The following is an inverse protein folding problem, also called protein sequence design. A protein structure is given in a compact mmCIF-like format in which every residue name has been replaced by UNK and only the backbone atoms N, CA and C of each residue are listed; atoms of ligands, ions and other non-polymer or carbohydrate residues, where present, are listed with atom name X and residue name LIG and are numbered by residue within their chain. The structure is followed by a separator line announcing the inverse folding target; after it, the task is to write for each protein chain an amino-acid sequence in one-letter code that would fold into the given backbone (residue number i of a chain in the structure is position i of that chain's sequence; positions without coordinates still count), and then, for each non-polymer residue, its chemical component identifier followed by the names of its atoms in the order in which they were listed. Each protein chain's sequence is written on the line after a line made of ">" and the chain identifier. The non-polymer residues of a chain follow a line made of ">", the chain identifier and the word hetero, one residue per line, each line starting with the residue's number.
data_IF_996595700341
#
_entry.id   IF_996595700341
#
_cell.length_a   1.000
_cell.length_b   1.000
_cell.length_c   1.000
_cell.angle_alpha   90.00
_cell.angle_beta   90.00
_cell.angle_gamma   90.00
#
_symmetry.space_group_name_H-M   'P 1'
#
loop_
_entity.id
_entity.type
_entity.pdbx_description
1 polymer ?
#
# COMPACT_ATOMS: atom_id res chain seq x y z
N UNK A 1 -66.39 -33.79 -22.13
CA UNK A 1 -65.29 -33.54 -22.73
C UNK A 1 -64.66 -32.57 -22.61
N UNK A 2 -63.54 -32.53 -22.59
CA UNK A 2 -62.12 -31.75 -22.05
C UNK A 2 -62.00 -30.63 -23.38
N UNK A 3 -62.27 -29.54 -23.29
CA UNK A 3 -61.31 -28.73 -24.27
C UNK A 3 -59.93 -29.07 -24.52
N UNK A 4 -59.74 -29.14 -25.87
CA UNK A 4 -58.80 -29.84 -26.26
C UNK A 4 -57.48 -28.50 -26.22
N UNK A 5 -56.76 -28.38 -25.28
CA UNK A 5 -55.58 -27.43 -24.86
C UNK A 5 -54.48 -27.65 -25.57
N UNK A 6 -54.36 -26.76 -27.06
CA UNK A 6 -53.47 -26.75 -27.80
C UNK A 6 -51.67 -26.54 -27.29
N UNK A 7 -50.97 -27.42 -27.99
CA UNK A 7 -49.56 -27.36 -27.21
C UNK A 7 -49.01 -28.97 -27.29
N UNK A 8 -47.47 -28.93 -26.87
CA UNK A 8 -46.75 -30.24 -26.47
C UNK A 8 -46.51 -30.43 -25.33
N UNK A 9 -46.67 -31.45 -24.21
CA UNK A 9 -46.44 -31.41 -22.77
C UNK A 9 -45.18 -31.14 -22.46
N UNK A 10 -44.16 -30.66 -21.82
CA UNK A 10 -43.22 -30.42 -21.39
C UNK A 10 -42.26 -31.93 -21.30
N UNK A 11 -42.61 -32.36 -21.57
CA UNK A 11 -41.87 -34.07 -21.36
C UNK A 11 -41.48 -33.92 -22.85
N UNK A 12 -42.29 -34.04 -23.52
CA UNK A 12 -42.29 -33.95 -25.65
C UNK A 12 -41.49 -32.73 -25.84
N UNK A 13 -41.68 -31.81 -25.14
CA UNK A 13 -40.93 -30.53 -25.67
C UNK A 13 -39.21 -31.02 -25.13
N UNK A 14 -38.65 -31.33 -23.78
CA UNK A 14 -38.01 -31.55 -23.05
C UNK A 14 -37.23 -32.88 -24.05
N UNK A 15 -37.82 -34.09 -24.86
CA UNK A 15 -37.29 -34.91 -25.82
C UNK A 15 -37.16 -34.38 -27.18
N UNK A 16 -37.41 -33.22 -27.78
CA UNK A 16 -37.31 -32.58 -28.37
C UNK A 16 -35.89 -31.75 -28.69
N UNK A 17 -36.31 -31.06 -27.52
CA UNK A 17 -35.13 -29.51 -27.51
C UNK A 17 -33.96 -30.00 -26.70
N UNK A 18 -34.08 -31.03 -25.31
CA UNK A 18 -33.06 -31.03 -24.57
C UNK A 18 -33.27 -30.09 -23.53
N UNK A 19 -32.39 -29.89 -22.58
CA UNK A 19 -32.54 -29.00 -21.48
C UNK A 19 -32.99 -27.25 -21.61
N UNK A 20 -33.24 -27.57 -20.70
CA UNK A 20 -34.13 -25.78 -20.88
C UNK A 20 -32.92 -25.30 -19.67
N UNK A 21 -32.59 -23.39 -20.48
CA UNK A 21 -32.20 -22.22 -19.61
C UNK A 21 -33.02 -22.22 -18.51
N UNK A 22 -31.81 -21.62 -17.68
CA UNK A 22 -32.58 -20.86 -16.37
C UNK A 22 -33.53 -20.05 -16.52
N UNK A 23 -33.32 -18.91 -17.26
CA UNK A 23 -34.20 -18.15 -17.49
C UNK A 23 -35.81 -18.11 -18.16
N UNK A 24 -35.73 -19.48 -19.28
CA UNK A 24 -37.07 -20.12 -19.33
C UNK A 24 -37.57 -20.76 -17.80
N UNK A 25 -36.92 -21.61 -17.32
CA UNK A 25 -37.35 -22.19 -16.58
C UNK A 25 -37.53 -21.71 -14.76
N UNK A 26 -37.42 -20.46 -14.72
CA UNK A 26 -37.40 -19.36 -14.03
C UNK A 26 -39.22 -18.69 -14.43
N UNK A 27 -39.23 -17.88 -15.48
CA UNK A 27 -40.15 -17.42 -16.65
C UNK A 27 -41.53 -18.80 -15.88
N UNK A 28 -41.13 -19.92 -16.40
CA UNK A 28 -42.04 -20.84 -16.32
C UNK A 28 -42.93 -21.02 -14.97
N UNK A 29 -41.67 -21.03 -14.08
CA UNK A 29 -42.03 -21.56 -12.80
C UNK A 29 -43.05 -19.92 -11.69
N UNK A 30 -42.31 -19.07 -12.36
CA UNK A 30 -43.15 -17.88 -11.99
C UNK A 30 -44.58 -17.45 -12.25
N UNK A 31 -45.01 -18.24 -13.80
CA UNK A 31 -45.96 -18.45 -14.28
C UNK A 31 -46.86 -19.05 -13.59
N UNK A 32 -46.87 -20.31 -13.06
CA UNK A 32 -47.34 -21.32 -12.32
C UNK A 32 -47.88 -20.69 -11.09
N UNK A 33 -46.89 -20.04 -10.07
CA UNK A 33 -47.12 -19.54 -8.64
C UNK A 33 -47.59 -17.86 -8.84
N UNK A 34 -47.32 -17.95 -9.94
CA UNK A 34 -48.28 -15.60 -9.91
C UNK A 34 -49.48 -15.75 -9.02
N UNK A 35 -49.76 -14.52 -8.39
CA UNK A 35 -50.45 -14.26 -7.90
C UNK A 35 -52.25 -13.53 -8.73
N UNK A 36 -53.41 -13.87 -8.01
CA UNK A 36 -54.15 -13.84 -8.98
C UNK A 36 -54.68 -12.62 -9.47
N UNK A 37 -53.71 -11.04 -8.72
CA UNK A 37 -54.01 -10.18 -8.89
C UNK A 37 -52.97 -9.30 -10.11
N UNK A 38 -52.01 -10.62 -11.21
CA UNK A 38 -51.00 -10.35 -11.95
C UNK A 38 -51.87 -9.73 -13.11
N UNK A 39 -51.63 -8.51 -13.75
CA UNK A 39 -52.44 -7.81 -14.56
C UNK A 39 -52.96 -8.92 -16.15
N UNK A 40 -51.96 -9.70 -15.98
CA UNK A 40 -52.32 -11.13 -17.41
C UNK A 40 -51.99 -12.10 -16.92
N UNK A 41 -52.09 -12.85 -15.41
CA UNK A 41 -51.42 -13.83 -15.41
C UNK A 41 -52.08 -14.71 -13.88
N UNK A 42 -53.30 -15.29 -14.13
CA UNK A 42 -53.51 -16.19 -12.73
C UNK A 42 -52.50 -17.30 -12.92
N UNK A 43 -51.59 -17.90 -11.50
CA UNK A 43 -50.87 -18.76 -11.89
C UNK A 43 -51.76 -20.01 -11.24
N UNK A 44 -51.83 -20.72 -11.99
CA UNK A 44 -52.47 -21.83 -11.71
C UNK A 44 -52.37 -22.91 -11.01
N UNK A 45 -51.52 -23.11 -10.02
CA UNK A 45 -51.08 -23.22 -8.78
C UNK A 45 -51.83 -22.68 -7.31
N UNK A 46 -51.73 -20.95 -8.00
CA UNK A 46 -52.13 -20.35 -6.93
C UNK A 46 -53.74 -20.34 -7.21
N UNK A 47 -54.29 -20.78 -7.79
CA UNK A 47 -56.19 -20.74 -8.26
C UNK A 47 -56.40 -22.36 -7.82
N UNK A 48 -55.75 -23.35 -7.82
CA UNK A 48 -55.74 -24.42 -7.10
C UNK A 48 -55.61 -24.61 -5.45
N UNK A 49 -54.63 -23.85 -5.43
CA UNK A 49 -54.30 -23.65 -4.19
C UNK A 49 -55.26 -22.52 -3.10
N UNK A 50 -55.74 -21.62 -3.77
CA UNK A 50 -56.81 -20.68 -3.19
C UNK A 50 -58.12 -21.26 -2.80
N UNK A 51 -58.50 -22.09 -3.95
CA UNK A 51 -59.89 -22.63 -3.55
C UNK A 51 -59.34 -24.35 -2.98
N UNK A 52 -58.41 -24.08 -1.80
CA UNK A 52 -58.10 -25.85 -1.52
C UNK A 52 -57.94 -26.80 -1.86
N UNK A 53 -57.70 -26.85 -3.32
CA UNK A 53 -57.50 -28.30 -4.63
C UNK A 53 -55.87 -28.21 -4.30
N UNK A 54 -55.59 -29.46 -4.46
CA UNK A 54 -54.11 -29.99 -4.29
C UNK A 54 -54.30 -30.60 -5.49
N UNK A 55 -52.90 -30.31 -6.56
CA UNK A 55 -52.49 -31.41 -7.85
C UNK A 55 -52.45 -32.81 -7.50
N UNK A 56 -51.44 -32.72 -6.81
CA UNK A 56 -50.25 -34.45 -6.33
C UNK A 56 -49.70 -35.14 -7.70
N UNK A 57 -50.13 -34.57 -8.63
CA UNK A 57 -49.50 -35.08 -9.75
C UNK A 57 -48.75 -34.50 -10.86
N UNK A 58 -47.62 -33.20 -10.17
CA UNK A 58 -47.00 -32.22 -11.32
C UNK A 58 -45.58 -32.86 -11.81
N UNK A 59 -45.55 -33.22 -12.94
CA UNK A 59 -44.51 -33.16 -13.83
C UNK A 59 -44.55 -33.04 -14.64
N UNK A 60 -43.06 -32.84 -15.89
CA UNK A 60 -43.17 -32.81 -17.38
C UNK A 60 -44.51 -32.87 -17.86
N UNK A 61 -44.95 -34.36 -18.34
CA UNK A 61 -46.14 -34.90 -18.68
C UNK A 61 -47.21 -34.49 -18.62
N UNK A 62 -47.19 -33.49 -17.87
CA UNK A 62 -49.09 -32.95 -17.27
C UNK A 62 -48.87 -31.40 -17.26
N UNK A 63 -47.64 -30.70 -18.06
CA UNK A 63 -47.86 -29.39 -18.13
C UNK A 63 -47.86 -29.62 -19.59
N UNK A 64 -48.74 -28.45 -20.40
CA UNK A 64 -48.98 -28.69 -21.78
C UNK A 64 -48.00 -26.92 -21.89
N UNK A 65 -47.11 -26.97 -22.93
CA UNK A 65 -46.50 -25.70 -23.22
C UNK A 65 -47.23 -25.47 -24.33
N UNK A 66 -47.93 -23.82 -24.34
CA UNK A 66 -49.19 -23.35 -25.45
C UNK A 66 -47.90 -23.14 -26.47
N UNK A 67 -48.47 -22.46 -27.76
CA UNK A 67 -47.97 -21.47 -28.84
C UNK A 67 -47.50 -20.34 -28.33
N UNK A 68 -48.55 -19.87 -27.16
CA UNK A 68 -48.24 -18.52 -26.80
C UNK A 68 -46.77 -18.65 -25.89
N UNK A 69 -46.18 -19.36 -25.92
CA UNK A 69 -45.34 -19.94 -24.46
C UNK A 69 -45.83 -19.78 -23.01
N UNK A 70 -46.75 -19.91 -22.69
CA UNK A 70 -47.58 -20.15 -21.52
C UNK A 70 -47.86 -21.77 -21.55
N UNK A 71 -47.60 -21.94 -19.62
CA UNK A 71 -47.99 -23.47 -19.73
C UNK A 71 -49.25 -23.58 -19.11
N UNK A 72 -49.91 -24.75 -19.30
CA UNK A 72 -51.14 -25.15 -18.72
C UNK A 72 -51.13 -26.47 -18.00
N UNK A 73 -51.71 -26.90 -16.98
CA UNK A 73 -51.52 -27.52 -16.27
C UNK A 73 -53.15 -28.64 -16.73
N UNK A 74 -52.68 -30.01 -17.05
CA UNK A 74 -53.65 -30.92 -17.23
C UNK A 74 -53.56 -31.90 -16.57
N UNK A 75 -54.64 -32.94 -16.43
CA UNK A 75 -54.85 -34.18 -15.81
C UNK A 75 -55.05 -33.88 -14.45
N UNK A 76 -56.38 -33.65 -14.12
CA UNK A 76 -56.79 -33.23 -13.07
C UNK A 76 -57.55 -34.47 -12.16
N UNK A 77 -57.23 -35.66 -12.83
CA UNK A 77 -57.61 -36.90 -11.97
C UNK A 77 -56.82 -37.00 -10.65
N UNK A 78 -55.63 -36.22 -10.44
CA UNK A 78 -55.45 -36.14 -8.92
C UNK A 78 -55.37 -35.44 -8.22
N UNK A 79 -56.84 -34.40 -8.61
CA UNK A 79 -56.94 -33.42 -7.62
C UNK A 79 -57.82 -34.20 -6.29
N UNK A 80 -57.50 -33.16 -5.29
CA UNK A 80 -57.99 -33.38 -3.88
C UNK A 80 -58.31 -32.30 -3.23
N UNK A 81 -59.79 -31.95 -2.89
CA UNK A 81 -59.97 -31.08 -1.63
C UNK A 81 -59.53 -31.42 -0.76
N UNK A 82 -58.86 -30.46 -0.42
CA UNK A 82 -58.34 -30.13 1.38
C UNK A 82 -59.47 -29.64 2.53
N UNK A 83 -59.88 -31.20 3.11
CA UNK A 83 -60.61 -31.18 4.53
C UNK A 83 -61.91 -32.11 4.27
N UNK A 84 -61.82 -32.83 3.05
CA UNK A 84 -62.65 -33.52 2.64
C UNK A 84 -62.62 -34.77 3.87
N UNK A 85 -62.66 -35.28 5.29
CA UNK A 85 -62.84 -36.49 5.27
C UNK A 85 -63.61 -37.15 4.45
N UNK A 86 -63.23 -38.00 3.54
CA UNK A 86 -64.37 -39.10 3.40
C UNK A 86 -64.37 -40.17 4.51
N UNK A 87 -64.82 -39.73 5.47
CA UNK A 87 -65.64 -40.95 6.28
C UNK A 87 -66.87 -41.82 4.84
N UNK A 88 -66.91 -42.79 5.10
CA UNK A 88 -67.68 -43.02 4.33
C UNK A 88 -67.59 -43.48 2.27
N UNK A 89 -66.38 -44.35 2.37
CA UNK A 89 -66.42 -45.29 1.47
C UNK A 89 -65.34 -45.97 1.08
N UNK A 90 -64.16 -45.69 1.38
CA UNK A 90 -63.00 -47.09 1.62
C UNK A 90 -61.64 -46.60 2.67
N UNK A 91 -61.32 -47.36 3.42
CA UNK A 91 -60.41 -47.41 4.64
C UNK A 91 -59.04 -46.97 4.51
N UNK A 92 -58.89 -46.83 3.10
CA UNK A 92 -57.50 -46.19 2.75
C UNK A 92 -57.41 -45.20 1.61
N UNK A 93 -56.70 -43.90 1.90
CA UNK A 93 -56.96 -42.88 1.04
C UNK A 93 -56.40 -42.96 -0.49
N UNK A 94 -57.17 -42.92 -1.55
CA UNK A 94 -56.48 -42.84 -3.16
C UNK A 94 -55.15 -42.36 -2.80
N UNK A 95 -54.08 -43.12 -2.83
CA UNK A 95 -52.78 -42.69 -2.94
C UNK A 95 -52.09 -42.54 -4.38
N UNK A 96 -51.76 -41.44 -4.90
CA UNK A 96 -51.26 -41.00 -6.32
C UNK A 96 -49.92 -40.93 -6.18
N UNK A 97 -49.09 -41.98 -6.88
CA UNK A 97 -47.60 -41.76 -6.75
C UNK A 97 -46.95 -41.43 -8.10
N UNK A 98 -46.19 -40.53 -8.24
CA UNK A 98 -45.19 -40.15 -9.92
C UNK A 98 -43.64 -40.60 -9.45
N UNK A 99 -43.29 -41.75 -10.19
CA UNK A 99 -41.90 -42.20 -9.46
C UNK A 99 -41.21 -41.12 -9.48
N UNK A 100 -40.17 -40.68 -9.16
CA UNK A 100 -38.91 -39.79 -9.13
C UNK A 100 -39.80 -38.54 -8.78
N UNK A 101 -41.18 -37.91 -8.52
CA UNK A 101 -41.42 -36.72 -8.67
C UNK A 101 -42.47 -36.40 -7.29
N UNK A 102 -43.23 -37.43 -6.75
CA UNK A 102 -43.79 -37.69 -5.92
C UNK A 102 -42.96 -37.49 -4.28
N UNK A 103 -43.21 -36.75 -3.20
CA UNK A 103 -42.66 -36.42 -2.01
C UNK A 103 -43.39 -37.45 -0.76
N UNK A 104 -42.49 -37.50 0.01
CA UNK A 104 -42.08 -38.98 1.02
C UNK A 104 -44.10 -39.01 1.76
N UNK A 105 -44.27 -37.24 2.31
CA UNK A 105 -45.51 -37.37 3.45
C UNK A 105 -46.78 -37.68 1.79
N UNK A 106 -46.83 -37.56 0.74
CA UNK A 106 -47.28 -37.95 -0.67
C UNK A 106 -47.60 -39.58 -0.54
N UNK A 107 -46.74 -40.46 -0.79
CA UNK A 107 -46.49 -41.40 -0.95
C UNK A 107 -46.92 -42.04 0.61
N UNK A 108 -47.17 -41.36 1.76
CA UNK A 108 -47.97 -42.01 2.77
C UNK A 108 -49.00 -41.66 2.80
N UNK A 109 -49.88 -41.23 1.49
CA UNK A 109 -51.53 -40.43 1.60
C UNK A 109 -51.72 -39.11 2.48
N UNK A 110 -50.42 -38.39 3.02
CA UNK A 110 -50.74 -37.24 3.58
C UNK A 110 -50.17 -36.30 2.53
N UNK A 111 -50.62 -36.07 1.60
CA UNK A 111 -50.50 -34.92 0.32
C UNK A 111 -51.11 -33.77 0.71
N UNK A 112 -50.08 -32.90 0.97
CA UNK A 112 -50.76 -30.95 1.30
C UNK A 112 -49.77 -30.51 -0.35
N UNK A 113 -50.42 -29.20 0.09
CA UNK A 113 -50.01 -28.02 -0.72
C UNK A 113 -48.38 -27.87 -1.43
N UNK A 114 -47.69 -28.42 -0.18
CA UNK A 114 -45.93 -27.97 0.20
C UNK A 114 -45.55 -29.31 -0.64
N UNK A 115 -46.66 -30.79 -1.03
CA UNK A 115 -45.82 -31.99 -2.14
C UNK A 115 -46.43 -31.07 -3.66
N UNK A 116 -47.40 -30.35 -3.80
CA UNK A 116 -47.01 -29.51 -5.15
C UNK A 116 -45.78 -29.08 -5.31
N UNK A 117 -45.93 -28.27 -4.22
CA UNK A 117 -44.32 -27.57 -4.43
C UNK A 117 -42.79 -28.39 -4.96
N UNK A 118 -42.86 -29.84 -3.82
CA UNK A 118 -42.00 -30.72 -4.11
C UNK A 118 -41.72 -31.10 -5.52
N UNK A 119 -43.27 -31.44 -6.01
CA UNK A 119 -43.33 -32.35 -7.63
C UNK A 119 -42.95 -31.38 -8.45
N UNK A 120 -43.23 -29.69 -8.44
CA UNK A 120 -42.47 -28.78 -9.03
C UNK A 120 -41.00 -28.60 -9.04
N UNK A 121 -40.45 -28.89 -7.80
CA UNK A 121 -39.18 -28.60 -7.92
C UNK A 121 -38.28 -29.80 -8.53
N UNK A 122 -38.97 -31.30 -8.72
CA UNK A 122 -38.36 -32.56 -8.81
C UNK A 122 -39.11 -32.17 -10.28
N UNK A 123 -39.74 -31.68 -10.65
CA UNK A 123 -40.34 -30.87 -12.51
C UNK A 123 -38.78 -30.46 -13.05
N UNK A 124 -39.05 -29.13 -12.27
CA UNK A 124 -37.90 -28.09 -12.52
C UNK A 124 -36.22 -28.97 -13.16
N UNK A 125 -35.66 -29.76 -12.03
CA UNK A 125 -34.84 -30.10 -11.79
C UNK A 125 -34.51 -30.97 -13.12
N UNK A 126 -35.50 -31.56 -13.46
CA UNK A 126 -35.87 -33.01 -14.66
C UNK A 126 -35.51 -31.99 -15.98
N UNK A 127 -36.49 -30.51 -16.22
CA UNK A 127 -36.19 -30.10 -17.07
C UNK A 127 -34.74 -29.37 -17.26
N UNK A 128 -34.20 -28.95 -16.40
CA UNK A 128 -33.23 -28.18 -16.11
C UNK A 128 -31.46 -29.22 -16.69
N UNK A 129 -31.75 -30.45 -16.27
CA UNK A 129 -30.95 -31.63 -16.37
C UNK A 129 -31.17 -32.14 -17.68
N UNK A 130 -32.47 -32.17 -17.91
CA UNK A 130 -32.95 -33.27 -19.46
C UNK A 130 -33.26 -34.41 -18.93
N UNK A 131 -32.89 -35.14 -17.73
CA UNK A 131 -33.28 -36.02 -17.28
C UNK A 131 -34.20 -36.68 -15.72
N UNK A 132 -34.75 -38.01 -16.28
CA UNK A 132 -36.02 -37.98 -14.98
C UNK A 132 -35.23 -38.25 -13.64
N UNK A 133 -35.92 -37.58 -12.89
CA UNK A 133 -35.20 -37.37 -11.54
C UNK A 133 -35.41 -38.66 -10.69
N UNK A 134 -35.45 -39.75 -11.44
CA UNK A 134 -35.17 -41.17 -10.81
C UNK A 134 -33.57 -41.74 -10.88
N UNK A 135 -33.56 -41.08 -12.40
CA UNK A 135 -31.67 -41.53 -12.95
C UNK A 135 -30.50 -40.87 -11.89
N UNK A 136 -31.19 -39.60 -11.19
CA UNK A 136 -30.89 -38.45 -10.35
C UNK A 136 -30.58 -38.83 -8.92
N UNK A 137 -31.03 -39.88 -8.70
CA UNK A 137 -31.13 -40.36 -7.08
C UNK A 137 -29.99 -41.06 -6.90
N UNK A 138 -29.09 -40.85 -5.99
CA UNK A 138 -27.72 -41.61 -5.71
C UNK A 138 -28.27 -43.22 -4.88
N UNK A 139 -28.00 -44.16 -5.53
CA UNK A 139 -28.74 -44.97 -4.89
C UNK A 139 -28.15 -45.83 -3.05
N UNK A 140 -26.66 -45.01 -2.94
CA UNK A 140 -26.78 -45.43 -1.59
C UNK A 140 -27.16 -44.61 -0.62
N UNK A 141 -27.06 -43.21 -0.85
CA UNK A 141 -28.03 -42.00 -0.03
C UNK A 141 -28.50 -41.60 -0.04
N UNK A 142 -29.88 -42.38 -1.14
CA UNK A 142 -31.14 -41.96 -1.60
C UNK A 142 -31.24 -40.34 -1.35
N UNK A 143 -29.98 -39.60 -2.16
CA UNK A 143 -29.77 -37.62 -2.21
C UNK A 143 -30.18 -37.68 -3.89
N UNK A 144 -30.70 -36.70 -3.79
CA UNK A 144 -31.17 -36.39 -5.82
C UNK A 144 -29.34 -35.30 -6.01
N UNK A 145 -28.83 -35.98 -6.99
CA UNK A 145 -27.26 -35.45 -7.31
C UNK A 145 -27.24 -35.29 -8.57
N UNK A 146 -28.35 -33.59 -8.63
CA UNK A 146 -28.65 -32.88 -9.91
C UNK A 146 -27.33 -32.16 -10.70
N UNK A 147 -27.13 -31.66 -9.65
CA UNK A 147 -26.40 -30.26 -9.77
C UNK A 147 -25.43 -30.07 -10.95
N UNK A 148 -24.39 -30.95 -11.34
CA UNK A 148 -22.89 -31.78 -12.48
C UNK A 148 -23.84 -31.67 -13.41
N UNK A 149 -25.37 -32.38 -13.37
CA UNK A 149 -26.05 -32.57 -14.97
C UNK A 149 -26.41 -30.86 -15.57
N UNK A 150 -26.57 -30.02 -14.54
CA UNK A 150 -27.13 -28.79 -14.34
C UNK A 150 -26.36 -27.69 -14.55
N UNK A 151 -24.95 -26.93 -14.91
CA UNK A 151 -24.09 -26.71 -14.52
C UNK A 151 -24.74 -24.99 -14.84
N UNK A 152 -25.38 -25.05 -15.80
CA UNK A 152 -25.58 -23.48 -16.59
C UNK A 152 -26.45 -23.05 -15.34
N UNK A 153 -27.32 -23.42 -14.01
CA UNK A 153 -27.59 -23.21 -13.00
C UNK A 153 -27.03 -22.68 -12.60
N UNK A 154 -27.32 -21.28 -11.77
CA UNK A 154 -26.91 -20.03 -10.54
C UNK A 154 -26.64 -20.81 -9.51
N UNK A 155 -26.11 -20.90 -8.61
CA UNK A 155 -25.70 -21.44 -6.80
C UNK A 155 -26.81 -21.04 -6.39
N UNK A 156 -27.66 -19.49 -6.50
CA UNK A 156 -28.50 -19.13 -5.63
C UNK A 156 -29.97 -20.24 -6.05
N UNK A 157 -29.93 -20.52 -7.55
CA UNK A 157 -31.18 -20.77 -8.00
C UNK A 157 -31.28 -22.41 -7.87
N UNK A 158 -29.85 -22.84 -7.69
CA UNK A 158 -30.03 -24.33 -7.23
C UNK A 158 -30.22 -25.00 -5.66
N UNK A 159 -29.72 -23.40 -4.93
CA UNK A 159 -30.03 -23.55 -3.76
C UNK A 159 -32.01 -23.52 -3.52
N UNK A 160 -32.36 -22.63 -3.78
CA UNK A 160 -33.80 -22.46 -3.70
C UNK A 160 -34.52 -24.15 -4.40
N UNK A 161 -34.01 -24.35 -5.45
CA UNK A 161 -34.47 -25.86 -5.98
C UNK A 161 -34.60 -27.08 -4.98
N UNK A 162 -33.27 -27.06 -4.52
CA UNK A 162 -33.13 -28.03 -3.30
C UNK A 162 -33.96 -27.37 -1.94
N UNK A 163 -34.71 -26.04 -1.96
CA UNK A 163 -35.26 -25.99 -0.99
C UNK A 163 -36.81 -26.61 -1.00
N UNK A 164 -37.49 -26.20 -2.36
CA UNK A 164 -38.46 -26.68 -3.02
C UNK A 164 -38.71 -27.84 -3.07
N UNK A 165 -37.40 -29.00 -2.99
CA UNK A 165 -37.43 -30.61 -2.86
C UNK A 165 -36.83 -30.83 -1.25
N UNK A 166 -37.35 -30.16 -0.34
CA UNK A 166 -36.19 -30.66 1.20
C UNK A 166 -37.43 -31.71 1.32
N UNK A 167 -37.22 -32.89 2.35
CA UNK A 167 -37.54 -34.17 2.64
C UNK A 167 -38.70 -33.36 3.81
N UNK A 168 -38.82 -32.50 4.18
CA UNK A 168 -39.45 -32.08 4.96
C UNK A 168 -40.41 -30.86 4.66
N UNK A 169 -41.54 -31.18 4.50
CA UNK A 169 -42.94 -29.99 4.01
C UNK A 169 -42.37 -28.51 4.90
N UNK A 170 -42.71 -28.46 6.12
CA UNK A 170 -42.11 -27.51 6.39
C UNK A 170 -41.13 -26.58 6.60
N UNK A 171 -39.85 -27.05 5.85
CA UNK A 171 -38.92 -26.17 4.90
C UNK A 171 -39.38 -26.05 3.88
N UNK A 172 -40.35 -26.43 3.05
CA UNK A 172 -40.50 -25.91 1.66
C UNK A 172 -41.46 -24.53 2.11
N UNK A 173 -41.71 -24.11 0.88
CA UNK A 173 -42.14 -22.48 0.88
C UNK A 173 -43.92 -22.82 1.45
N UNK A 174 -44.29 -22.33 1.89
CA UNK A 174 -45.66 -22.54 2.42
C UNK A 174 -46.91 -22.36 1.67
N UNK A 175 -46.75 -21.65 0.90
CA UNK A 175 -48.02 -20.80 -0.48
C UNK A 175 -47.22 -20.64 -2.14
N UNK A 176 -47.64 -20.40 -3.02
CA UNK A 176 -47.43 -20.07 -4.03
C UNK A 176 -46.60 -18.45 -3.98
N UNK A 177 -47.29 -17.70 -3.36
CA UNK A 177 -46.77 -16.29 -3.23
C UNK A 177 -45.71 -16.29 -2.65
N UNK A 178 -45.24 -16.96 -1.83
CA UNK A 178 -43.38 -17.39 -1.07
C UNK A 178 -42.68 -17.22 -2.44
N UNK A 179 -43.56 -18.42 -3.08
CA UNK A 179 -42.54 -19.37 -4.34
C UNK A 179 -42.02 -17.44 -5.23
N UNK A 180 -43.57 -17.32 -6.08
CA UNK A 180 -43.74 -15.97 -6.69
C UNK A 180 -42.96 -15.04 -6.10
N UNK A 181 -42.76 -14.32 -5.05
CA UNK A 181 -41.74 -12.85 -4.20
C UNK A 181 -40.06 -13.48 -4.19
N UNK A 182 -40.14 -14.85 -3.72
CA UNK A 182 -38.64 -15.12 -3.67
C UNK A 182 -37.99 -14.94 -5.27
N UNK A 183 -38.57 -15.28 -6.69
CA UNK A 183 -38.32 -15.42 -7.59
C UNK A 183 -38.58 -14.27 -8.65
N UNK A 184 -39.23 -13.26 -7.98
CA UNK A 184 -39.28 -11.85 -8.71
C UNK A 184 -38.26 -10.94 -7.63
N UNK A 185 -38.24 -11.18 -6.47
CA UNK A 185 -37.46 -10.26 -5.83
C UNK A 185 -35.92 -10.54 -4.83
N UNK A 186 -36.01 -11.85 -4.50
CA UNK A 186 -35.02 -12.16 -3.92
C UNK A 186 -33.68 -12.70 -4.66
N UNK A 187 -34.29 -13.63 -5.53
CA UNK A 187 -33.57 -14.43 -6.25
C UNK A 187 -32.24 -13.31 -7.22
N UNK A 188 -33.07 -12.42 -8.19
CA UNK A 188 -32.00 -11.70 -8.82
C UNK A 188 -31.43 -11.11 -8.23
N UNK A 189 -31.35 -10.84 -7.01
CA UNK A 189 -30.43 -9.77 -6.11
C UNK A 189 -29.56 -10.75 -6.38
N UNK A 190 -29.48 -11.71 -5.47
CA UNK A 190 -28.61 -12.81 -5.09
C UNK A 190 -27.81 -13.51 -6.00
N UNK A 191 -28.53 -13.52 -7.59
CA UNK A 191 -27.50 -13.52 -8.25
C UNK A 191 -26.48 -12.92 -9.00
N UNK A 192 -27.05 -11.59 -9.04
CA UNK A 192 -26.46 -9.95 -9.41
C UNK A 192 -25.18 -10.25 -8.36
N UNK A 193 -25.19 -10.63 -7.46
CA UNK A 193 -24.12 -10.34 -5.84
C UNK A 193 -23.13 -11.55 -6.26
N UNK A 194 -23.96 -12.92 -6.41
CA UNK A 194 -22.49 -13.67 -7.04
C UNK A 194 -21.72 -14.06 -7.95
N UNK A 195 -22.68 -13.17 -8.95
CA UNK A 195 -21.89 -12.99 -10.37
C UNK A 195 -20.80 -11.91 -10.20
N UNK A 196 -20.57 -10.74 -9.20
CA UNK A 196 -19.97 -9.78 -9.01
C UNK A 196 -18.88 -10.63 -8.22
N UNK A 197 -18.78 -11.11 -7.16
CA UNK A 197 -17.91 -12.04 -6.79
C UNK A 197 -17.21 -12.63 -7.73
N UNK A 198 -17.55 -13.70 -8.16
CA UNK A 198 -17.13 -14.35 -8.62
C UNK A 198 -16.42 -13.28 -10.04
N UNK A 199 -16.62 -12.53 -10.59
CA UNK A 199 -15.65 -11.47 -11.70
C UNK A 199 -14.49 -11.88 -11.11
N UNK A 200 -14.07 -11.87 -12.63
CA UNK A 200 -12.15 -12.11 -12.73
C UNK A 200 -11.97 -10.78 -12.45
N UNK A 201 -12.33 -9.41 -12.83
CA UNK A 201 -12.15 -7.99 -12.55
C UNK A 201 -12.19 -7.74 -10.97
N UNK A 202 -13.50 -8.61 -10.40
CA UNK A 202 -13.63 -8.11 -8.93
C UNK A 202 -12.22 -9.19 -7.86
N UNK A 203 -11.78 -10.28 -8.44
CA UNK A 203 -10.73 -11.46 -7.70
C UNK A 203 -9.39 -10.45 -7.95
N UNK A 204 -9.44 -9.87 -9.23
CA UNK A 204 -7.77 -9.12 -9.11
C UNK A 204 -7.95 -7.71 -8.78
N UNK A 205 -9.22 -7.02 -8.72
CA UNK A 205 -8.68 -5.95 -7.53
C UNK A 205 -8.43 -6.37 -6.15
N UNK A 206 -8.74 -7.38 -5.75
CA UNK A 206 -8.42 -7.48 -4.57
C UNK A 206 -7.33 -8.03 -4.09
N UNK A 207 -7.10 -8.83 -4.87
CA UNK A 207 -5.46 -9.33 -4.95
C UNK A 207 -4.44 -7.62 -4.93
N UNK A 208 -4.88 -7.28 -6.16
CA UNK A 208 -4.02 -5.88 -6.48
C UNK A 208 -3.80 -4.92 -4.95
N UNK A 209 -5.11 -4.75 -4.18
CA UNK A 209 -5.03 -4.31 -2.85
C UNK A 209 -4.39 -5.16 -2.06
N UNK A 210 -4.40 -6.26 -1.72
CA UNK A 210 -3.64 -7.08 -0.74
C UNK A 210 -2.08 -6.82 -0.92
N UNK A 211 -2.07 -6.91 -2.51
CA UNK A 211 -0.35 -6.57 -3.04
C UNK A 211 0.10 -5.12 -2.21
N UNK A 212 -0.52 -4.25 -2.77
CA UNK A 212 -0.36 -2.98 -2.46
C UNK A 212 -0.70 -2.88 -1.03
N UNK A 213 -1.06 -3.03 -0.02
CA UNK A 213 -0.99 -3.16 1.15
C UNK A 213 0.14 -4.15 1.69
N UNK A 214 1.24 -5.26 1.37
CA UNK A 214 2.28 -5.89 1.89
C UNK A 214 3.63 -4.90 1.39
N UNK A 215 2.92 -4.76 0.12
CA UNK A 215 4.57 -3.89 0.01
C UNK A 215 4.64 -2.45 0.36
N UNK A 216 3.35 -1.41 1.11
CA UNK A 216 3.48 -0.65 1.51
C UNK A 216 3.89 -0.76 3.11
N UNK A 217 3.46 -2.13 3.92
CA UNK A 217 4.26 -2.84 5.03
C UNK A 217 5.62 -2.59 4.86
N UNK A 218 6.34 -3.49 4.04
CA UNK A 218 7.31 -3.37 3.57
C UNK A 218 8.34 -2.60 4.11
N UNK A 219 7.66 -1.66 2.94
CA UNK A 219 8.75 -0.36 2.80
C UNK A 219 8.58 0.50 3.89
N UNK A 220 7.42 0.34 4.49
CA UNK A 220 7.01 1.38 5.94
C UNK A 220 8.24 0.43 6.88
N UNK A 221 8.65 -0.69 7.12
CA UNK A 221 9.04 -1.37 7.67
C UNK A 221 10.97 -1.22 7.62
N UNK A 222 11.34 -1.20 6.20
CA UNK A 222 12.69 -0.86 5.83
C UNK A 222 12.93 0.91 6.52
N UNK A 223 11.85 1.71 6.13
CA UNK A 223 12.44 2.96 6.29
C UNK A 223 12.20 2.85 7.68
N UNK A 224 11.52 2.07 8.69
CA UNK A 224 11.62 2.37 10.30
C UNK A 224 12.89 1.62 10.39
N UNK A 225 13.35 0.21 10.27
CA UNK A 225 14.60 0.02 10.64
C UNK A 225 15.72 1.06 10.19
N UNK A 226 16.02 1.09 8.90
CA UNK A 226 17.01 2.43 8.62
C UNK A 226 16.59 3.65 9.69
N UNK A 227 16.02 4.42 9.79
CA UNK A 227 16.16 5.23 11.19
C UNK A 227 16.08 4.79 12.02
N UNK A 228 15.80 3.34 12.87
CA UNK A 228 17.03 3.06 14.23
C UNK A 228 18.00 3.28 14.03
N UNK A 229 18.25 2.92 13.27
CA UNK A 229 20.34 2.38 12.65
C UNK A 229 21.09 3.69 12.95
N UNK A 230 19.70 4.74 11.73
CA UNK A 230 20.36 6.14 11.84
C UNK A 230 20.82 6.96 13.26
N UNK A 231 19.51 6.73 13.82
CA UNK A 231 19.92 7.34 15.20
C UNK A 231 20.40 6.71 16.15
N UNK A 232 20.94 5.08 16.08
CA UNK A 232 21.88 4.85 16.89
C UNK A 232 23.59 5.03 16.33
N UNK A 233 24.03 4.83 15.04
CA UNK A 233 25.36 5.72 14.54
C UNK A 233 24.83 7.00 15.52
N UNK A 234 23.87 7.96 15.17
CA UNK A 234 24.33 9.39 15.66
C UNK A 234 24.22 9.30 17.19
N UNK A 235 24.29 8.28 17.55
CA UNK A 235 24.48 8.68 19.04
C UNK A 235 25.73 7.91 19.24
N UNK A 236 26.20 7.09 18.45
CA UNK A 236 27.63 6.51 18.29
C UNK A 236 28.59 7.56 18.11
N UNK A 237 28.12 8.38 17.51
CA UNK A 237 29.41 9.84 16.58
C UNK A 237 29.15 10.76 17.89
N UNK A 238 28.01 10.91 18.31
CA UNK A 238 28.57 11.93 19.62
C UNK A 238 29.38 11.30 20.35
N UNK A 239 29.26 10.07 21.38
CA UNK A 239 29.90 9.61 21.72
C UNK A 239 31.38 9.22 21.63
N UNK A 240 31.77 9.64 20.29
CA UNK A 240 33.14 8.94 19.29
C UNK A 240 33.62 7.80 18.99
N UNK A 241 32.16 7.00 19.21
CA UNK A 241 33.16 5.17 18.59
C UNK A 241 32.35 5.27 17.21
N UNK A 242 33.39 5.77 16.02
CA UNK A 242 33.36 6.12 15.33
C UNK A 242 32.95 4.79 14.83
N UNK A 243 33.56 3.46 14.68
CA UNK A 243 33.77 2.51 14.38
C UNK A 243 31.92 1.68 14.42
N UNK A 244 31.39 1.70 16.14
CA UNK A 244 30.46 1.52 15.61
C UNK A 244 28.99 1.91 15.16
N UNK A 245 29.22 3.44 15.17
CA UNK A 245 28.75 4.34 13.88
C UNK A 245 28.96 3.97 12.75
N UNK A 246 29.90 3.54 12.34
CA UNK A 246 30.61 3.33 10.91
C UNK A 246 29.36 2.11 10.39
N UNK A 247 29.29 1.00 11.70
CA UNK A 247 28.66 -0.40 11.14
C UNK A 247 26.76 -0.01 11.45
N UNK A 248 26.65 0.93 11.68
CA UNK A 248 25.14 1.36 12.33
C UNK A 248 24.38 2.29 11.13
N UNK A 249 25.22 3.28 10.49
CA UNK A 249 24.98 3.69 8.87
C UNK A 249 25.03 2.82 7.47
N UNK A 250 26.31 1.96 7.77
CA UNK A 250 25.86 1.07 7.12
C UNK A 250 24.93 0.06 6.81
N UNK A 251 24.59 -0.41 8.54
CA UNK A 251 22.97 -1.02 8.15
C UNK A 251 22.23 -0.54 7.74
N UNK A 252 21.48 0.71 8.40
CA UNK A 252 20.50 1.73 8.05
C UNK A 252 20.92 2.09 6.40
N UNK A 253 21.91 1.88 5.86
CA UNK A 253 22.29 2.22 4.23
C UNK A 253 21.92 0.83 3.48
N UNK A 254 21.64 -0.52 4.10
CA UNK A 254 21.40 -1.73 3.74
C UNK A 254 19.72 -1.36 3.57
N UNK A 255 18.93 -0.99 4.35
CA UNK A 255 17.45 -0.94 4.57
C UNK A 255 17.21 0.42 3.99
N UNK A 256 17.57 1.33 3.66
CA UNK A 256 17.22 2.72 3.24
C UNK A 256 18.82 3.29 1.91
N UNK A 257 19.10 2.46 0.74
CA UNK A 257 20.30 3.29 0.42
C UNK A 257 20.11 4.83 -0.31
N UNK A 258 18.87 5.34 0.11
CA UNK A 258 18.84 6.94 -0.38
C UNK A 258 18.68 7.87 0.45
N UNK A 259 19.18 7.18 1.59
CA UNK A 259 19.51 8.64 2.61
C UNK A 259 20.83 8.81 2.66
N UNK A 260 20.43 10.66 2.27
CA UNK A 260 21.31 11.51 2.44
C UNK A 260 22.16 11.62 3.50
N UNK A 261 21.04 11.53 4.90
CA UNK A 261 21.77 11.76 6.04
C UNK A 261 22.45 10.90 6.27
N UNK A 262 22.30 9.68 6.16
CA UNK A 262 23.15 8.54 6.64
C UNK A 262 24.36 8.40 5.77
N UNK A 263 24.43 8.80 4.48
CA UNK A 263 25.37 8.48 3.99
C UNK A 263 26.71 9.99 4.44
N UNK A 264 25.76 11.45 4.83
CA UNK A 264 26.61 11.78 5.16
C UNK A 264 27.36 12.00 6.98
N UNK A 265 26.69 10.85 7.70
CA UNK A 265 27.00 10.83 8.52
C UNK A 265 28.00 9.26 8.83
N UNK A 266 27.78 8.54 7.71
CA UNK A 266 28.65 7.43 7.41
C UNK A 266 30.04 8.30 6.71
N UNK A 267 29.96 9.11 6.12
CA UNK A 267 31.04 9.78 5.70
C UNK A 267 32.14 10.53 6.59
N UNK A 268 31.49 11.35 7.65
CA UNK A 268 31.61 11.70 8.82
C UNK A 268 32.65 10.74 9.63
N UNK A 269 31.89 9.39 9.88
CA UNK A 269 32.48 8.41 10.64
C UNK A 269 33.91 8.04 10.16
N UNK A 270 33.75 7.63 8.58
CA UNK A 270 35.34 7.31 8.16
C UNK A 270 36.20 8.00 7.89
N UNK A 271 35.50 9.92 8.31
CA UNK A 271 36.81 10.48 8.56
C UNK A 271 37.40 10.77 9.19
N UNK A 272 36.49 10.18 10.77
CA UNK A 272 37.28 10.36 11.89
C UNK A 272 38.40 9.09 12.18
N UNK A 273 37.75 8.47 11.37
CA UNK A 273 38.74 6.69 11.30
C UNK A 273 39.75 7.14 10.57
N UNK A 274 40.21 8.60 9.53
CA UNK A 274 41.12 8.46 8.39
C UNK A 274 40.93 7.94 7.08
N UNK A 275 39.72 7.53 6.86
CA UNK A 275 39.39 6.92 5.47
C UNK A 275 38.93 7.51 4.64
N UNK A 276 39.66 8.65 3.98
CA UNK A 276 39.25 9.66 3.17
C UNK A 276 38.14 9.11 1.71
N UNK A 277 39.36 8.20 1.08
CA UNK A 277 38.25 7.66 0.08
C UNK A 277 37.06 6.95 0.41
N UNK A 278 36.46 6.40 1.73
CA UNK A 278 35.56 6.12 1.94
C UNK A 278 34.43 7.11 2.59
N UNK A 279 35.72 8.40 2.94
CA UNK A 279 34.24 10.06 3.42
C UNK A 279 34.28 10.69 2.07
N UNK A 280 35.01 10.78 1.02
CA UNK A 280 34.81 11.15 -0.34
C UNK A 280 33.59 10.80 -0.81
N UNK A 281 33.50 9.57 -1.06
CA UNK A 281 32.83 8.51 -1.75
C UNK A 281 31.47 8.58 -1.33
N UNK A 282 31.56 8.11 0.07
CA UNK A 282 29.76 8.78 0.72
C UNK A 282 29.37 10.40 0.75
N UNK A 283 29.90 11.30 0.87
CA UNK A 283 29.73 12.95 0.92
C UNK A 283 29.25 12.90 -0.31
N UNK A 284 30.00 12.41 -1.64
CA UNK A 284 29.54 12.86 -3.08
C UNK A 284 28.04 11.94 -3.18
N UNK A 285 28.32 10.75 -2.82
CA UNK A 285 26.38 10.01 -2.56
C UNK A 285 25.52 11.16 -2.39
N UNK A 286 25.98 11.66 -0.62
CA UNK A 286 25.03 12.50 -0.08
C UNK A 286 24.57 13.21 -1.30
N UNK A 287 25.48 14.12 -1.11
CA UNK A 287 25.22 15.12 -2.36
C UNK A 287 24.51 14.77 -3.52
N UNK A 288 24.82 13.73 -4.26
CA UNK A 288 23.66 13.15 -5.36
C UNK A 288 22.54 12.98 -5.14
N UNK A 289 22.40 12.51 -3.94
CA UNK A 289 20.99 12.32 -3.43
C UNK A 289 20.68 13.69 -3.08
N UNK A 290 21.24 14.62 -2.43
CA UNK A 290 20.01 15.99 -2.60
C UNK A 290 21.22 16.85 -2.38
N UNK A 291 21.32 17.52 -3.21
CA UNK A 291 21.99 18.25 -3.98
C UNK A 291 22.56 19.61 -3.26
N UNK A 292 21.12 20.25 -2.43
CA UNK A 292 21.13 20.76 -1.06
C UNK A 292 22.04 20.61 0.31
N UNK A 293 22.23 19.40 0.25
CA UNK A 293 23.06 19.27 1.71
C UNK A 293 24.44 19.66 1.63
N UNK A 294 24.25 21.16 2.21
CA UNK A 294 25.53 22.11 2.16
C UNK A 294 26.42 21.49 3.29
N UNK A 295 26.32 21.14 4.64
CA UNK A 295 27.45 20.77 5.07
C UNK A 295 27.95 19.06 4.70
N UNK A 296 27.45 18.36 3.76
CA UNK A 296 28.11 17.71 2.96
C UNK A 296 29.43 18.44 2.05
N UNK A 297 29.33 19.67 1.15
CA UNK A 297 29.62 20.12 0.52
C UNK A 297 30.94 20.56 1.41
N UNK A 298 30.57 21.45 2.68
CA UNK A 298 31.61 21.81 3.63
C UNK A 298 32.74 20.78 4.45
N UNK A 299 32.26 19.57 4.64
CA UNK A 299 33.11 18.32 4.94
C UNK A 299 34.10 18.07 3.74
N UNK A 300 33.60 17.53 2.45
CA UNK A 300 34.47 17.03 1.63
C UNK A 300 35.20 18.15 1.18
N UNK A 301 34.94 19.74 1.16
CA UNK A 301 36.13 21.00 1.33
C UNK A 301 37.01 20.79 2.11
N UNK A 302 36.94 20.36 3.46
CA UNK A 302 37.93 19.93 4.48
C UNK A 302 38.51 18.92 3.91
N UNK A 303 37.91 17.80 3.71
CA UNK A 303 38.69 16.74 3.31
C UNK A 303 40.06 16.89 1.98
N UNK A 304 39.60 17.66 1.19
CA UNK A 304 40.58 18.34 0.03
C UNK A 304 41.54 19.07 0.25
N UNK A 305 41.07 19.92 1.36
CA UNK A 305 41.81 21.09 2.31
C UNK A 305 43.21 20.58 2.81
N UNK A 306 42.56 19.34 3.78
CA UNK A 306 43.82 18.78 4.40
C UNK A 306 44.45 17.78 3.83
N UNK A 307 44.45 17.38 2.46
CA UNK A 307 44.96 16.78 1.22
C UNK A 307 45.32 17.57 0.20
N UNK A 308 45.78 19.16 0.78
CA UNK A 308 46.81 20.46 0.36
C UNK A 308 45.74 19.86 -1.55
N UNK A 309 44.58 19.76 -1.61
CA UNK A 309 43.74 19.90 -2.79
C UNK A 309 42.79 21.08 -2.62
N UNK A 310 43.68 22.30 -2.75
CA UNK A 310 42.89 23.69 -2.60
C UNK A 310 42.36 24.28 -3.48
N UNK A 311 42.30 23.82 -4.77
CA UNK A 311 41.19 24.38 -5.87
C UNK A 311 39.75 23.71 -5.89
N UNK A 312 40.20 22.21 -5.74
CA UNK A 312 38.54 21.20 -5.08
C UNK A 312 38.34 21.89 -3.68
N UNK A 313 39.00 21.86 -2.34
CA UNK A 313 38.80 22.58 -1.48
C UNK A 313 37.58 24.09 -1.82
N UNK A 314 38.35 25.04 -2.34
CA UNK A 314 37.45 26.16 -2.69
C UNK A 314 36.29 25.81 -3.84
N UNK A 315 36.06 25.18 -4.59
CA UNK A 315 34.83 24.68 -5.29
C UNK A 315 33.48 24.33 -4.52
N UNK A 316 34.56 23.08 -3.04
CA UNK A 316 32.98 22.39 -2.43
C UNK A 316 32.95 23.74 -1.37
N UNK A 317 33.96 24.88 -0.54
CA UNK A 317 33.35 25.82 0.22
C UNK A 317 32.23 26.94 -0.52
N UNK A 318 32.61 27.15 -1.59
CA UNK A 318 31.54 27.76 -2.54
C UNK A 318 30.60 27.76 -2.31
N UNK A 319 30.35 26.14 -2.63
CA UNK A 319 29.30 25.37 -2.79
C UNK A 319 28.24 25.28 -1.79
N UNK A 320 29.30 25.01 0.00
CA UNK A 320 28.98 25.31 1.02
C UNK A 320 28.12 26.61 1.75
N UNK A 321 28.68 27.71 0.90
CA UNK A 321 28.31 28.86 1.35
C UNK A 321 26.98 29.42 1.03
N UNK A 322 26.38 28.42 0.44
CA UNK A 322 24.88 28.27 0.28
C UNK A 322 23.88 27.91 1.74
N UNK A 323 24.85 27.77 2.27
CA UNK A 323 24.05 26.88 3.61
C UNK A 323 23.59 27.96 4.21
N UNK A 324 22.92 27.06 5.72
CA UNK A 324 22.54 28.29 6.99
C UNK A 324 23.96 28.95 7.47
N UNK A 325 23.62 30.36 7.89
CA UNK A 325 24.41 31.17 8.21
C UNK A 325 25.56 31.17 9.06
N UNK A 326 25.77 30.26 9.60
CA UNK A 326 26.93 29.29 10.62
C UNK A 326 27.74 28.25 9.19
N UNK A 327 26.99 27.77 8.66
CA UNK A 327 27.61 26.89 7.45
C UNK A 327 28.15 27.58 6.65
N UNK A 328 27.57 28.97 6.33
CA UNK A 328 28.08 30.37 4.78
C UNK A 328 29.11 30.42 6.28
N UNK A 329 29.09 31.12 7.21
CA UNK A 329 30.38 31.96 7.57
C UNK A 329 31.79 30.64 7.68
N UNK A 330 31.60 29.67 7.76
CA UNK A 330 32.60 28.44 8.46
C UNK A 330 33.36 28.20 7.16
N UNK A 331 31.94 27.84 6.32
CA UNK A 331 33.07 27.84 4.14
C UNK A 331 33.59 28.97 4.13
N UNK A 332 32.81 29.99 4.21
CA UNK A 332 33.62 31.63 3.98
C UNK A 332 34.84 31.90 4.13
N UNK A 333 34.78 31.24 5.44
CA UNK A 333 36.44 31.51 6.45
C UNK A 333 37.06 30.93 5.65
N UNK A 334 36.76 29.30 5.89
CA UNK A 334 38.05 28.50 4.95
C UNK A 334 38.52 29.11 3.86
N UNK A 335 37.53 29.66 2.61
CA UNK A 335 37.30 29.75 1.37
C UNK A 335 38.52 31.31 1.47
N UNK A 336 38.34 31.88 2.88
CA UNK A 336 38.94 33.88 2.59
C UNK A 336 40.61 32.86 3.05
N UNK A 337 40.80 32.30 3.59
CA UNK A 337 41.89 31.55 4.10
C UNK A 337 42.84 30.82 2.89
N UNK A 338 42.05 30.28 1.76
CA UNK A 338 42.56 29.91 0.90
C UNK A 338 42.99 30.72 -0.17
N UNK A 339 42.02 32.23 -0.02
CA UNK A 339 42.15 33.57 -1.27
C UNK A 339 43.46 33.84 -0.48
N UNK A 340 43.54 34.16 0.63
CA UNK A 340 45.44 34.80 1.68
C UNK A 340 46.14 33.88 0.95
N UNK A 341 46.03 32.64 0.96
CA UNK A 341 47.48 32.06 0.56
C UNK A 341 47.80 32.33 -0.60
N UNK A 342 46.60 32.44 -1.88
CA UNK A 342 47.10 32.60 -2.97
C UNK A 342 47.11 34.00 -3.47
N UNK A 343 47.16 35.32 -1.97
CA UNK A 343 47.88 36.13 -2.46
C UNK A 343 46.44 37.14 -2.78
N UNK A 344 45.21 36.54 -2.99
CA UNK A 344 43.94 37.60 -3.38
C UNK A 344 43.41 38.15 -2.50
N UNK A 345 44.06 38.97 -1.43
CA UNK A 345 43.82 39.51 -0.26
C UNK A 345 42.37 40.22 -0.48
N UNK A 346 42.24 40.99 -1.36
CA UNK A 346 41.58 42.10 -1.63
C UNK A 346 40.29 41.28 -1.48
N UNK A 347 39.95 40.01 -2.33
CA UNK A 347 38.53 39.37 -2.31
C UNK A 347 38.79 38.15 -0.81
N UNK A 348 39.77 37.80 -0.41
CA UNK A 348 39.88 37.47 1.35
C UNK A 348 39.10 38.34 1.96
N UNK A 349 39.54 39.48 2.40
CA UNK A 349 38.67 40.75 2.99
C UNK A 349 37.42 40.58 2.82
N UNK A 350 36.87 40.70 1.28
CA UNK A 350 35.41 41.20 1.26
C UNK A 350 34.58 39.61 1.77
N UNK A 351 34.98 38.52 1.43
CA UNK A 351 34.30 37.36 1.80
C UNK A 351 34.23 37.64 3.41
N UNK A 352 35.34 37.48 4.06
CA UNK A 352 35.06 37.73 5.52
C UNK A 352 33.78 38.60 6.11
N UNK A 353 34.03 39.73 5.44
CA UNK A 353 33.25 41.06 5.71
C UNK A 353 31.71 40.95 5.19
N UNK A 354 31.43 40.04 4.29
CA UNK A 354 30.17 39.63 3.86
C UNK A 354 29.01 38.29 4.60
N UNK A 355 29.99 38.16 5.66
CA UNK A 355 29.77 37.00 6.81
C UNK A 355 29.86 37.53 8.24
N UNK A 356 30.84 37.66 8.75
CA UNK A 356 31.09 38.19 9.96
C UNK A 356 29.81 38.88 10.93
N UNK A 357 28.63 39.46 10.31
CA UNK A 357 27.90 39.57 11.08
C UNK A 357 26.77 38.36 11.19
N UNK A 358 26.88 37.49 10.47
CA UNK A 358 25.69 36.35 9.93
C UNK A 358 26.15 35.31 11.31
N UNK A 359 27.09 35.55 12.10
CA UNK A 359 27.60 34.21 13.32
C UNK A 359 27.59 35.30 14.56
N UNK A 360 27.69 34.58 15.87
CA UNK A 360 27.44 34.80 17.04
C UNK A 360 28.77 33.55 17.65
N UNK A 361 29.01 32.53 17.09
CA UNK A 361 30.50 31.47 17.32
C UNK A 361 31.79 32.03 17.79
N UNK A 362 31.67 32.33 18.80
CA UNK A 362 32.87 32.97 19.28
C UNK A 362 34.08 32.03 18.13
N UNK A 363 34.19 30.53 18.32
CA UNK A 363 35.38 29.91 17.05
C UNK A 363 35.63 30.44 15.88
N UNK A 364 34.04 31.03 15.78
CA UNK A 364 34.34 30.90 13.84
C UNK A 364 34.01 32.31 13.59
N UNK A 365 34.14 33.54 14.74
CA UNK A 365 34.13 34.71 14.44
C UNK A 365 35.71 35.03 14.93
N UNK A 366 36.60 34.36 15.85
CA UNK A 366 37.94 34.04 15.77
C UNK A 366 38.53 33.74 14.46
N UNK A 367 38.16 32.82 13.91
CA UNK A 367 39.01 32.40 12.73
C UNK A 367 38.81 33.54 11.43
N UNK A 368 37.57 34.21 11.42
CA UNK A 368 37.39 35.13 10.57
C UNK A 368 38.09 36.32 10.45
N UNK A 369 37.71 37.11 12.03
CA UNK A 369 38.70 38.67 12.32
C UNK A 369 40.25 37.78 11.88
N UNK A 370 40.63 36.78 12.45
CA UNK A 370 42.32 36.21 12.03
C UNK A 370 42.49 36.20 10.78
N UNK A 371 41.34 35.28 9.57
CA UNK A 371 41.65 35.71 8.08
C UNK A 371 41.39 36.90 7.44
N UNK A 372 40.62 37.83 8.50
CA UNK A 372 40.81 39.17 7.79
C UNK A 372 41.94 39.85 8.10
N UNK A 373 42.45 39.83 9.28
CA UNK A 373 43.96 40.60 10.11
C UNK A 373 45.15 40.14 8.71
N UNK A 374 45.25 38.69 8.40
CA UNK A 374 46.05 38.63 7.34
C UNK A 374 45.68 38.87 6.18
N UNK A 375 44.25 38.81 5.34
CA UNK A 375 44.07 39.69 4.43
C UNK A 375 44.26 40.79 4.31
N UNK A 376 44.56 41.82 5.29
CA UNK A 376 44.82 43.34 5.96
C UNK A 376 46.01 43.51 5.45
N UNK A 377 46.52 42.64 6.30
CA UNK A 377 48.23 42.89 6.05
C UNK A 377 49.13 42.64 5.16
N UNK A 378 48.11 41.55 4.26
CA UNK A 378 48.49 41.40 3.03
C UNK A 378 48.40 42.42 1.85
N UNK A 379 47.64 43.96 2.65
CA UNK A 379 46.97 44.81 1.52
C UNK A 379 47.60 45.76 2.18
N UNK A 380 49.04 46.09 3.21
CA UNK A 380 49.71 46.74 3.97
C UNK A 380 48.97 48.08 4.85
N UNK A 381 47.69 47.44 5.20
CA UNK A 381 46.65 47.85 6.11
C UNK A 381 47.14 47.58 7.77
N UNK A 382 48.32 47.83 8.25
CA UNK A 382 48.61 47.05 8.94
C UNK A 382 48.15 47.83 10.11
N UNK A 383 46.94 48.94 10.53
CA UNK A 383 46.46 49.13 11.96
C UNK A 383 45.40 48.29 11.74
N UNK A 384 44.47 47.97 10.68
CA UNK A 384 43.31 47.92 10.98
C UNK A 384 43.69 45.91 10.93
N UNK A 385 44.52 45.64 10.44
CA UNK A 385 45.10 44.12 10.34
C UNK A 385 45.39 43.59 12.03
N UNK A 386 45.97 44.72 13.10
CA UNK A 386 46.08 44.79 14.18
C UNK A 386 44.82 44.21 14.92
N UNK A 387 43.80 45.58 14.74
CA UNK A 387 42.95 45.04 15.19
C UNK A 387 42.32 43.72 15.15
N UNK A 388 41.66 43.62 13.95
CA UNK A 388 41.49 42.35 13.70
C UNK A 388 41.90 40.77 14.36
N UNK A 389 43.36 41.43 14.33
CA UNK A 389 44.12 40.28 15.09
C UNK A 389 44.27 40.25 16.42
N UNK A 390 44.00 41.20 17.05
CA UNK A 390 43.61 41.59 18.48
C UNK A 390 42.15 41.26 18.97
N UNK A 391 41.37 41.52 17.93
CA UNK A 391 39.77 40.88 18.37
C UNK A 391 39.74 39.67 18.21
N UNK A 392 40.24 38.80 16.97
CA UNK A 392 40.55 37.17 17.28
C UNK A 392 40.68 36.77 18.29
N UNK A 393 42.09 37.26 19.32
CA UNK A 393 42.24 36.98 20.28
C UNK A 393 41.73 37.33 21.40
N UNK A 394 40.76 38.01 21.39
CA UNK A 394 39.94 38.51 22.45
C UNK A 394 38.71 37.40 22.82
N UNK A 395 38.38 36.66 21.04
CA UNK A 395 37.65 35.97 21.36
C UNK A 395 38.42 34.08 21.36
N UNK A 396 39.14 34.25 20.93
CA UNK A 396 39.95 32.59 21.55
C UNK A 396 41.49 33.22 21.65
N UNK A 397 42.10 33.40 22.67
CA UNK A 397 43.54 33.22 23.13
C UNK A 397 44.11 32.25 22.93
N UNK A 398 44.14 31.36 22.31
CA UNK A 398 45.24 30.27 22.41
C UNK A 398 45.31 30.10 21.13
N UNK A 399 45.26 30.82 20.01
CA UNK A 399 45.57 30.52 18.49
C UNK A 399 46.69 31.65 18.17
N UNK A 400 47.15 30.44 18.16
CA UNK A 400 48.95 30.63 17.36
C UNK A 400 49.12 30.72 16.07
N UNK A 401 48.11 30.94 15.16
CA UNK A 401 48.25 31.00 13.82
C UNK A 401 48.04 32.45 14.01
N UNK A 402 46.99 33.59 14.73
CA UNK A 402 47.26 34.63 15.05
C UNK A 402 48.16 35.58 15.84
N UNK A 403 48.60 34.49 16.75
CA UNK A 403 50.27 35.43 17.35
C UNK A 403 50.75 35.29 16.02
N UNK A 404 51.31 34.58 15.44
CA UNK A 404 52.16 34.54 14.21
C UNK A 404 52.06 35.61 13.54
N UNK A 405 50.80 35.58 12.97
CA UNK A 405 50.48 36.85 11.87
C UNK A 405 50.35 38.29 12.65
N UNK A 406 50.25 38.56 14.00
CA UNK A 406 50.41 39.31 14.83
C UNK A 406 51.48 40.12 15.26
N UNK A 407 52.67 39.22 15.45
CA UNK A 407 54.28 38.88 15.27
C UNK A 407 54.70 40.22 13.73
N UNK A 408 53.78 39.34 12.84
CA UNK A 408 54.08 40.19 11.13
C UNK A 408 54.07 41.19 11.05
N UNK A 409 52.76 41.95 11.76
CA UNK A 409 51.84 43.17 11.58
C UNK A 409 52.65 44.14 12.37
N UNK A 410 53.05 43.72 13.46
CA UNK A 410 53.53 44.72 14.70
C UNK A 410 55.23 45.24 14.44
N UNK A 411 56.04 43.98 13.66
CA UNK A 411 57.23 44.27 13.40
C UNK A 411 57.09 45.43 11.68
N UNK A 412 56.25 44.84 10.84
CA UNK A 412 55.73 45.77 10.27
C UNK A 412 55.37 47.46 10.42
N UNK A 413 55.13 47.13 11.65
CA UNK A 413 54.43 48.70 12.54
C UNK A 413 55.52 49.23 13.08
N UNK A 414 56.52 48.99 13.15
CA UNK A 414 58.02 48.87 14.33
C UNK A 414 57.35 48.86 15.70
N UNK A 415 56.65 47.75 16.03
CA UNK A 415 56.06 48.05 17.31
C UNK A 415 56.65 46.95 17.97
N UNK A 416 56.94 46.91 19.41
CA UNK A 416 57.52 45.49 20.14
C UNK A 416 56.69 44.26 19.80
N UNK A 417 57.07 43.32 19.67
CA UNK A 417 56.15 41.80 19.20
C UNK A 417 56.63 40.72 19.80
N UNK A 418 57.71 41.07 21.11
CA UNK A 418 58.55 39.65 21.92
C UNK A 418 57.59 38.53 21.99
N UNK A 419 56.56 39.50 23.10
CA UNK A 419 55.45 38.52 23.55
C UNK A 419 54.88 37.85 22.53
N UNK A 420 53.93 38.17 21.27
CA UNK A 420 53.72 37.12 19.88
C UNK A 420 54.61 36.55 19.39
N UNK A 421 56.09 37.06 19.07
CA UNK A 421 56.97 36.11 18.32
C UNK A 421 57.08 35.14 18.97
N UNK A 422 57.84 34.89 20.92
CA UNK A 422 57.90 33.92 21.14
C UNK A 422 57.04 32.97 21.32
N UNK A 423 55.37 33.44 21.55
CA UNK A 423 54.44 32.35 21.29
C UNK A 423 53.70 31.68 20.38
N UNK A 424 54.61 32.57 18.88
CA UNK A 424 54.20 31.52 17.86
C UNK A 424 55.11 30.62 17.74
N UNK A 425 56.55 30.72 17.81
CA UNK A 425 57.71 29.91 18.04
C UNK A 425 57.84 29.06 18.80
N UNK A 426 57.05 29.17 20.41
CA UNK A 426 57.80 27.89 21.08
C UNK A 426 56.51 27.47 21.74
N UNK A 427 55.62 28.08 21.79
CA UNK A 427 54.11 27.25 22.08
C UNK A 427 53.98 25.62 21.88
N UNK A 428 53.82 24.98 22.83
CA UNK A 428 53.50 24.12 22.51
C UNK A 428 52.48 22.83 21.97
N UNK A 429 51.71 24.59 21.74
CA UNK A 429 50.33 23.87 20.94
C UNK A 429 50.90 24.11 19.27
N UNK A 430 50.75 23.15 18.78
CA UNK A 430 50.53 22.90 17.24
C UNK A 430 49.32 23.56 16.33
N UNK A 431 49.72 24.30 15.61
CA UNK A 431 48.89 24.48 14.27
C UNK A 431 48.48 23.21 13.46
N UNK A 432 47.95 22.86 13.05
CA UNK A 432 47.56 21.95 11.73
C UNK A 432 47.87 22.59 10.79
N UNK A 433 47.74 24.12 10.34
CA UNK A 433 47.98 24.38 9.24
C UNK A 433 49.21 24.22 8.37
N UNK A 434 49.33 24.48 7.20
CA UNK A 434 50.10 24.56 6.69
C UNK A 434 51.33 26.02 6.62
N UNK A 435 50.50 26.95 6.54
CA UNK A 435 50.95 28.42 6.09
C UNK A 435 51.47 28.93 7.44
N UNK A 436 51.61 28.13 9.26
CA UNK A 436 51.76 28.64 9.98
C UNK A 436 52.84 27.98 10.36
N UNK A 437 53.28 26.51 9.73
CA UNK A 437 54.72 26.07 9.70
C UNK A 437 55.26 27.34 9.03
N UNK A 438 55.40 27.51 7.74
CA UNK A 438 55.72 27.99 6.66
C UNK A 438 56.23 29.85 7.37
N UNK A 439 55.36 30.52 8.38
CA UNK A 439 55.27 31.87 9.04
C UNK A 439 56.34 31.40 10.06
N UNK A 440 56.12 30.28 10.84
CA UNK A 440 57.20 30.23 11.74
C UNK A 440 58.52 30.06 11.23
N UNK A 441 58.89 29.62 10.20
CA UNK A 441 60.11 29.25 9.53
C UNK A 441 60.62 31.23 8.90
N UNK A 442 59.59 31.86 8.11
CA UNK A 442 59.83 33.01 8.03
C UNK A 442 60.57 33.65 9.53
N UNK A 443 59.57 33.96 10.50
CA UNK A 443 59.42 34.53 11.37
C UNK A 443 61.20 33.95 12.49
N UNK A 444 61.54 32.61 12.18
CA UNK A 444 62.69 32.42 12.69
C UNK A 444 63.68 32.85 11.71
N UNK A 445 64.09 33.06 10.57
CA UNK A 445 64.72 33.67 9.57
C UNK A 445 65.44 35.18 10.23
N UNK A 446 64.22 36.14 10.59
CA UNK A 446 63.88 37.56 11.06
C UNK A 446 65.01 37.75 12.23
N UNK A 447 64.91 36.92 13.22
CA UNK A 447 66.05 36.65 14.87
C UNK A 447 65.37 37.42 15.49
N UNK A 448 65.64 36.97 16.61
CA UNK A 448 65.78 37.87 17.84
C UNK A 448 66.94 38.30 17.60
#
# INVERSE_FOLDING_TARGET
>A
MLEKIEGETLEQWLAQNGKTSEAVALRWMQQLCAPENSQNLSGILTYLHSHNLIHRDIKPSNLILQPNGDLALIDFGGVRELGQTDAIISNYPTIITSLGYSPPEQVNGQATVTSDFYALGRSWVSLLTGRNPIDLIDSQTNQLRWRHHAPQVSKPFAAWLNTLMSASPYQRPQTTIEIYTHLTEKLPQQIRASQRVNSWWFKVSIASISASLILGIGWGVSLWVSNDYLRKGAENLRIEQYQSARTDFETALKWNDRSAIAHNNLALSCYYLGDDDCAIAHYTRAIALSPDYWEAYYNLGAIYDRQERYDLASVQYLKAANGSPETKAQAINNLARLKNRQQQYTEAASLVQSVVQLTQAEPTLASLHKNLGWALFGLDRFEEAQIALERALSLDGSRIDTYCLLAFVKQARKLESDAELKTCLFSATKSPLPEVKEWRIQLAKRGF
#
